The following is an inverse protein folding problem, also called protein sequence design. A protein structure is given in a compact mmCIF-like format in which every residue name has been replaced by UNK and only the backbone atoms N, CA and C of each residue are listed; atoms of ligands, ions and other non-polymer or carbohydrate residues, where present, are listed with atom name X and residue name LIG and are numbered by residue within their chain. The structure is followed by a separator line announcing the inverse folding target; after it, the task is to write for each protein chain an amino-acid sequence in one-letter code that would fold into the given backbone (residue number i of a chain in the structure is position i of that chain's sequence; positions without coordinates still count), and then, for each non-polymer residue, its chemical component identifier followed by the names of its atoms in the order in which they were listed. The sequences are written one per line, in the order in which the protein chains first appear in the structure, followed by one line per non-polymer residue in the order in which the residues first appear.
data_IF_773082315779
#
_entry.id   IF_773082315779
#
_cell.length_a   1.000
_cell.length_b   1.000
_cell.length_c   1.000
_cell.angle_alpha   90.00
_cell.angle_beta   90.00
_cell.angle_gamma   90.00
#
_symmetry.space_group_name_H-M   'P 1'
#
loop_
_entity.id
_entity.type
_entity.pdbx_description
1 polymer ?
#
# COMPACT_ATOMS: atom_id res chain seq x y z
N UNK A 1 -4.91 37.82 14.72
CA UNK A 1 -4.93 37.64 13.61
C UNK A 1 -3.83 36.05 13.10
N UNK A 2 -4.21 35.06 13.37
CA UNK A 2 -3.72 33.97 13.44
C UNK A 2 -2.71 33.35 12.04
N UNK A 3 -1.39 33.91 11.53
CA UNK A 3 -1.04 33.43 10.43
C UNK A 3 -1.21 32.48 9.44
N UNK A 4 -1.43 32.96 8.20
CA UNK A 4 -1.62 31.60 7.52
C UNK A 4 -0.48 30.43 7.34
N UNK A 5 -1.34 29.69 8.28
CA UNK A 5 -0.32 27.92 7.99
C UNK A 5 -0.13 27.84 6.45
N UNK A 6 1.27 27.72 6.69
CA UNK A 6 1.91 27.07 5.54
C UNK A 6 1.42 25.85 4.44
N UNK A 7 0.60 26.09 3.77
CA UNK A 7 0.22 24.74 3.36
C UNK A 7 1.52 23.91 2.05
N UNK A 8 1.69 23.02 2.71
CA UNK A 8 2.79 21.92 1.75
C UNK A 8 1.88 20.54 0.93
N UNK A 9 2.38 20.23 0.02
CA UNK A 9 1.56 18.76 -1.22
C UNK A 9 2.65 18.01 -1.26
N UNK A 10 2.40 16.76 -1.04
CA UNK A 10 3.14 15.25 -1.81
C UNK A 10 1.93 14.92 -2.70
N UNK A 11 2.58 14.37 -4.20
CA UNK A 11 2.20 14.02 -4.86
C UNK A 11 3.04 12.69 -4.65
N UNK A 12 2.65 11.21 -4.84
CA UNK A 12 2.92 9.91 -4.95
C UNK A 12 2.58 9.35 -5.54
N UNK A 13 3.19 8.54 -6.70
CA UNK A 13 2.98 7.32 -7.75
C UNK A 13 3.68 5.82 -6.99
N UNK A 14 2.68 5.44 -7.11
CA UNK A 14 2.96 3.71 -6.38
C UNK A 14 3.09 2.85 -7.82
N UNK A 15 3.68 2.32 -8.53
CA UNK A 15 3.88 1.42 -8.94
C UNK A 15 4.31 -0.05 -9.13
N UNK A 16 2.83 -0.70 -8.87
CA UNK A 16 3.15 -1.93 -8.61
C UNK A 16 3.45 -2.82 -9.96
N UNK A 17 4.40 -3.72 -10.41
CA UNK A 17 5.29 -4.38 -11.26
C UNK A 17 4.88 -6.03 -10.85
N UNK A 18 6.05 -6.13 -10.20
CA UNK A 18 5.90 -7.77 -9.81
C UNK A 18 5.64 -7.81 -8.90
N UNK A 19 5.70 -9.14 -8.58
CA UNK A 19 6.22 -10.22 -7.48
C UNK A 19 6.82 -11.60 -7.64
N UNK A 20 7.63 -12.15 -7.40
CA UNK A 20 8.53 -13.34 -7.44
C UNK A 20 8.57 -14.10 -6.08
N UNK A 21 8.96 -15.60 -6.64
CA UNK A 21 9.49 -16.53 -6.15
C UNK A 21 7.97 -17.12 -4.95
N UNK A 22 6.95 -16.68 -4.99
CA UNK A 22 5.79 -16.41 -4.39
C UNK A 22 5.23 -18.03 -3.64
N UNK A 23 5.62 -18.30 -2.77
CA UNK A 23 4.59 -19.98 -2.57
C UNK A 23 3.53 -19.53 -2.13
N UNK A 24 2.52 -19.63 -3.48
CA UNK A 24 1.35 -19.36 -2.86
C UNK A 24 0.96 -21.60 -2.98
N UNK A 25 0.46 -21.31 -2.15
CA UNK A 25 0.44 -23.12 -1.55
C UNK A 25 -1.36 -23.24 -2.23
N UNK A 26 -1.95 -22.68 -2.45
CA UNK A 26 -3.47 -22.69 -3.04
C UNK A 26 -3.62 -22.57 -4.37
N UNK A 27 -3.60 -23.05 -5.59
CA UNK A 27 -4.13 -22.28 -7.24
C UNK A 27 -5.71 -21.89 -7.37
N UNK A 28 -6.86 -21.83 -6.11
CA UNK A 28 -7.64 -21.93 -6.08
C UNK A 28 -7.97 -20.23 -4.98
N UNK A 29 -7.20 -19.64 -5.63
CA UNK A 29 -7.46 -18.23 -4.56
C UNK A 29 -7.09 -17.11 -5.37
N UNK A 30 -6.80 -15.87 -5.02
CA UNK A 30 -6.34 -14.91 -5.72
C UNK A 30 -5.29 -14.28 -4.76
N UNK A 31 -3.84 -13.39 -5.77
CA UNK A 31 -3.09 -12.72 -4.92
C UNK A 31 -3.17 -11.49 -5.14
N UNK A 32 -3.28 -10.56 -4.15
CA UNK A 32 -3.08 -8.86 -4.24
C UNK A 32 -2.06 -8.55 -3.57
N UNK A 33 -1.88 -7.09 -4.34
CA UNK A 33 -1.05 -6.48 -2.75
C UNK A 33 -2.10 -5.04 -2.24
N UNK A 34 -1.71 -4.83 -1.18
CA UNK A 34 -2.52 -3.74 0.18
C UNK A 34 -1.35 -3.21 0.65
N UNK A 35 -1.28 -1.81 -0.12
CA UNK A 35 -0.66 -0.75 0.53
C UNK A 35 -1.44 0.25 1.50
N UNK A 36 -0.24 0.36 2.94
CA UNK A 36 -0.82 1.35 3.79
C UNK A 36 -0.15 2.28 3.63
N UNK A 37 -0.74 3.72 3.96
CA UNK A 37 0.14 4.82 3.52
C UNK A 37 0.06 5.73 4.83
N UNK A 38 0.59 5.75 5.61
CA UNK A 38 0.64 6.95 6.97
C UNK A 38 0.71 8.07 6.77
N UNK A 39 -0.88 8.42 7.35
CA UNK A 39 -1.10 9.99 7.00
C UNK A 39 -1.33 10.71 8.49
N UNK A 40 -0.19 10.06 9.55
CA UNK A 40 0.15 10.57 11.10
C UNK A 40 -1.22 10.45 11.77
N UNK A 41 -1.33 10.92 12.99
CA UNK A 41 -2.57 10.40 14.31
C UNK A 41 -2.49 8.76 13.78
N UNK A 42 -1.76 8.25 13.84
CA UNK A 42 -2.56 6.34 13.72
C UNK A 42 -3.30 6.63 12.85
N UNK A 43 -3.37 7.41 11.54
CA UNK A 43 -4.36 7.27 10.02
C UNK A 43 -3.40 6.63 9.35
N UNK A 44 -4.12 5.95 8.23
CA UNK A 44 -3.57 5.52 7.01
C UNK A 44 -4.43 5.67 6.79
N UNK A 45 -4.12 5.65 4.86
CA UNK A 45 -4.86 5.27 3.83
C UNK A 45 -4.83 3.63 3.20
N UNK A 46 -5.42 3.06 3.19
CA UNK A 46 -5.47 1.93 2.34
C UNK A 46 -5.72 1.76 1.02
N UNK A 47 -4.73 1.20 0.20
CA UNK A 47 -5.29 0.59 -1.29
C UNK A 47 -5.08 -0.79 -1.38
N UNK A 48 -5.76 -0.69 -2.44
CA UNK A 48 -5.19 -2.82 -2.92
C UNK A 48 -5.39 -2.94 -4.09
N UNK A 49 -4.77 -3.44 -4.42
CA UNK A 49 -4.05 -3.91 -6.31
C UNK A 49 -5.81 -4.50 -6.46
N UNK A 50 -5.43 -4.89 -8.00
CA UNK A 50 -6.64 -6.27 -8.64
C UNK A 50 -5.88 -7.72 -8.02
N UNK A 51 -6.81 -8.17 -8.07
CA UNK A 51 -6.51 -9.15 -7.97
C UNK A 51 -6.19 -10.37 -9.26
N UNK A 52 -5.10 -11.40 -9.11
CA UNK A 52 -4.87 -12.04 -9.83
C UNK A 52 -4.86 -13.48 -9.38
N UNK A 53 -5.05 -14.53 -10.37
CA UNK A 53 -4.58 -15.66 -10.08
C UNK A 53 -3.21 -16.34 -9.84
N UNK A 54 -2.75 -17.14 -8.87
CA UNK A 54 -1.94 -17.29 -8.57
C UNK A 54 -0.69 -18.33 -9.31
N UNK A 55 -0.66 -18.02 -10.79
CA UNK A 55 0.30 -18.84 -11.42
C UNK A 55 1.84 -18.68 -11.29
N UNK A 56 2.96 -18.82 -10.78
CA UNK A 56 3.80 -18.77 -10.76
C UNK A 56 3.97 -17.29 -9.88
N UNK A 57 4.25 -16.34 -11.56
CA UNK A 57 4.47 -14.94 -11.28
C UNK A 57 3.61 -14.57 -10.90
N UNK A 58 3.27 -12.92 -10.17
CA UNK A 58 2.51 -12.12 -9.81
C UNK A 58 3.09 -11.04 -10.67
N UNK A 59 2.54 -10.32 -11.80
CA UNK A 59 3.03 -9.62 -12.86
C UNK A 59 1.18 -8.57 -12.78
N UNK A 60 1.32 -7.43 -12.34
CA UNK A 60 0.09 -6.55 -11.95
C UNK A 60 0.76 -5.33 -12.23
N UNK A 61 0.87 -4.42 -13.37
CA UNK A 61 1.29 -3.09 -14.24
C UNK A 61 0.12 -2.11 -13.93
N UNK A 62 0.25 -2.13 -12.66
CA UNK A 62 -0.98 -1.18 -11.52
C UNK A 62 -0.20 0.42 -10.94
N UNK A 63 -0.83 1.75 -11.38
CA UNK A 63 -0.04 2.63 -10.44
C UNK A 63 -1.57 3.27 -10.20
N UNK A 64 -1.11 3.71 -8.66
CA UNK A 64 -1.67 4.54 -7.83
C UNK A 64 -1.64 5.77 -7.92
N UNK A 65 -2.03 6.74 -7.73
CA UNK A 65 -1.68 8.54 -7.50
C UNK A 65 -2.29 8.28 -5.92
N UNK A 66 -1.18 9.19 -4.94
CA UNK A 66 -1.72 9.65 -3.80
C UNK A 66 -1.35 11.33 -4.20
N UNK A 67 -2.26 12.13 -4.07
CA UNK A 67 -2.51 13.40 -4.00
C UNK A 67 -2.66 14.10 -2.45
N UNK A 68 -1.82 14.72 -1.50
CA UNK A 68 -1.79 14.85 -0.21
C UNK A 68 -1.60 16.38 -0.31
N UNK A 69 -2.80 17.25 0.32
CA UNK A 69 -2.40 18.62 0.71
C UNK A 69 -2.42 18.89 2.19
N UNK A 70 -1.68 19.47 2.69
CA UNK A 70 -2.45 20.00 4.05
C UNK A 70 -1.08 21.02 4.98
N UNK A 71 -1.24 21.29 6.26
CA UNK A 71 -0.29 21.89 6.60
C UNK A 71 0.80 21.21 6.93
N UNK A 72 1.83 22.31 7.52
CA UNK A 72 3.41 21.52 7.04
C UNK A 72 3.46 20.72 8.48
N UNK A 73 3.21 20.75 9.31
CA UNK A 73 2.82 20.08 10.43
C UNK A 73 2.63 18.59 9.77
N UNK A 74 1.32 18.95 9.01
CA UNK A 74 0.78 17.46 8.41
C UNK A 74 1.67 16.50 7.59
N UNK A 75 2.27 17.73 6.96
CA UNK A 75 3.35 17.05 5.98
C UNK A 75 4.53 16.68 6.60
N UNK A 76 4.95 16.96 7.54
CA UNK A 76 5.95 16.37 8.31
C UNK A 76 6.05 15.40 9.18
N UNK A 77 4.35 15.07 9.51
CA UNK A 77 4.09 13.64 9.82
C UNK A 77 3.88 12.68 8.97
N UNK A 78 3.71 12.78 7.94
CA UNK A 78 3.59 11.83 6.44
C UNK A 78 5.08 11.75 6.14
N UNK A 79 5.88 12.62 5.76
CA UNK A 79 7.52 12.43 5.45
C UNK A 79 8.46 11.59 6.76
N UNK A 80 7.53 11.56 8.00
CA UNK A 80 8.36 10.66 8.86
C UNK A 80 7.67 9.09 8.79
N UNK A 81 6.21 9.40 8.07
CA UNK A 81 5.52 7.80 8.11
C UNK A 81 6.00 6.80 7.43
N UNK A 82 5.77 5.64 6.84
CA UNK A 82 5.87 4.48 6.50
C UNK A 82 4.93 4.26 5.42
N UNK A 83 5.55 3.59 4.38
CA UNK A 83 4.56 3.19 3.24
C UNK A 83 4.96 1.19 3.66
N UNK A 84 3.57 0.97 3.62
CA UNK A 84 3.42 -0.70 3.74
C UNK A 84 3.05 -1.40 2.74
N UNK A 85 4.07 -2.64 2.43
CA UNK A 85 2.81 -3.16 1.20
C UNK A 85 3.01 -4.54 1.58
N UNK A 86 2.22 -5.20 1.55
CA UNK A 86 1.47 -6.52 2.01
C UNK A 86 0.73 -7.29 1.15
N UNK A 87 1.68 -8.73 0.36
CA UNK A 87 1.27 -9.45 -0.65
C UNK A 87 0.47 -10.36 -0.14
N UNK A 88 -0.80 -10.31 -0.11
CA UNK A 88 -2.11 -11.19 0.56
C UNK A 88 -2.83 -12.21 -0.84
N UNK A 89 -3.40 -13.29 -0.09
CA UNK A 89 -3.75 -14.05 -0.71
C UNK A 89 -5.26 -14.23 0.00
N UNK A 90 -6.18 -14.45 -0.94
CA UNK A 90 -7.51 -14.43 -1.04
C UNK A 90 -7.86 -15.95 -1.57
N UNK A 91 -8.72 -17.00 -0.79
CA UNK A 91 -9.43 -18.09 -1.43
C UNK A 91 -10.59 -17.71 -1.96
N UNK A 92 -10.82 -18.29 -2.87
CA UNK A 92 -12.14 -18.42 -3.65
C UNK A 92 -13.31 -19.00 -3.14
N UNK A 93 -12.89 -19.60 -2.63
CA UNK A 93 -14.28 -21.19 -1.68
C UNK A 93 -14.93 -20.27 -0.79
N UNK A 94 -16.25 -20.11 -0.80
CA UNK A 94 -17.24 -19.41 0.03
C UNK A 94 -16.76 -19.20 1.09
N UNK A 95 -16.26 -18.57 2.18
CA UNK A 95 -15.40 -18.57 3.15
C UNK A 95 -16.81 -17.97 4.24
N UNK A 96 -17.13 -18.98 5.12
CA UNK A 96 -17.52 -18.50 6.44
C UNK A 96 -17.07 -17.44 7.02
N UNK A 97 -15.51 -17.29 6.67
CA UNK A 97 -14.82 -16.49 7.36
C UNK A 97 -14.21 -15.55 6.45
N UNK A 98 -14.64 -14.53 6.13
CA UNK A 98 -14.15 -13.34 4.85
C UNK A 98 -12.91 -12.76 5.11
N UNK A 99 -11.84 -13.81 5.47
CA UNK A 99 -10.18 -13.10 5.63
C UNK A 99 -8.84 -13.30 4.54
N UNK A 100 -8.23 -12.32 4.39
CA UNK A 100 -6.86 -13.10 3.32
C UNK A 100 -5.98 -13.27 4.32
N UNK A 101 -5.19 -14.16 4.10
CA UNK A 101 -3.78 -14.71 4.32
C UNK A 101 -3.16 -13.63 3.67
N UNK A 102 -1.90 -13.06 4.86
CA UNK A 102 -0.37 -12.56 4.78
C UNK A 102 0.53 -13.02 3.97
N UNK A 103 1.23 -13.47 2.74
CA UNK A 103 2.23 -13.67 1.70
C UNK A 103 3.45 -13.41 2.66
N UNK A 104 3.76 -11.87 2.36
CA UNK A 104 4.88 -11.29 2.97
C UNK A 104 4.70 -10.02 2.62
N UNK A 105 5.14 -8.90 3.68
CA UNK A 105 5.11 -7.56 4.23
C UNK A 105 6.72 -7.17 3.87
N UNK A 106 6.28 -5.63 3.09
CA UNK A 106 8.07 -5.16 3.10
C UNK A 106 7.24 -3.47 3.71
N UNK A 107 8.23 -2.78 4.58
CA UNK A 107 7.91 -1.30 4.81
C UNK A 107 9.48 -0.27 4.50
N UNK A 108 8.65 0.88 3.31
CA UNK A 108 9.36 1.84 2.73
C UNK A 108 8.99 3.06 3.94
N UNK A 109 10.37 4.02 4.14
CA UNK A 109 10.40 4.94 5.12
C UNK A 109 10.07 6.49 4.07
N UNK A 110 8.79 7.21 4.10
CA UNK A 110 8.79 8.18 3.26
C UNK A 110 9.97 9.33 3.13
N UNK A 111 10.99 8.79 4.06
CA UNK A 111 12.54 9.94 4.11
C UNK A 111 13.23 9.06 3.18
N UNK A 112 13.26 7.73 2.92
CA UNK A 112 14.25 6.82 1.96
C UNK A 112 13.80 7.07 0.66
N UNK A 113 12.63 7.20 0.13
CA UNK A 113 12.48 7.67 -1.20
C UNK A 113 12.54 9.85 -1.38
N UNK A 114 12.71 9.94 -0.52
CA UNK A 114 13.31 11.79 -1.03
C UNK A 114 14.71 11.90 -0.87
N UNK A 115 15.19 10.76 -0.36
CA UNK A 115 16.61 11.16 0.02
C UNK A 115 17.38 10.65 -1.61
#
# INVERSE_FOLDING_TARGET
MDAPKGLSSIHCELKIMNAKNIQATNSNGNIFVRCYLSVGNDKRVRLESQRVSPNGDFSCDESFSLDCTGTNQTMDMIIHGTIALELRWRSNAVALFGGSRLLGRSEVTWRSVFE
#
